data_IF_967910405899
#
_entry.id   IF_967910405899
#
_cell.length_a   1.000
_cell.length_b   1.000
_cell.length_c   1.000
_cell.angle_alpha   90.00
_cell.angle_beta   90.00
_cell.angle_gamma   90.00
#
_symmetry.space_group_name_H-M   'P 1'
#
loop_
_entity.id
_entity.type
_entity.pdbx_description
1 polymer ?
#
# COMPACT_ATOMS: atom_id res chain seq x y z
N UNK A 1 -21.48 -25.18 -3.44
CA UNK A 1 -22.64 -24.12 -2.57
C UNK A 1 -21.68 -22.81 -2.57
N UNK A 2 -21.98 -21.95 -3.31
CA UNK A 2 -21.20 -20.64 -3.42
C UNK A 2 -21.17 -19.84 -2.49
N UNK A 3 -19.95 -19.17 -1.75
CA UNK A 3 -20.45 -18.39 -0.98
C UNK A 3 -20.68 -17.18 -1.02
N UNK A 4 -20.78 -16.85 -2.29
CA UNK A 4 -22.20 -15.58 -2.42
C UNK A 4 -23.31 -15.56 -2.82
N UNK A 5 -23.83 -16.68 -3.07
CA UNK A 5 -25.09 -17.87 -3.01
C UNK A 5 -25.76 -17.53 -1.48
N UNK A 6 -24.54 -18.01 -0.46
CA UNK A 6 -24.74 -18.05 0.85
C UNK A 6 -25.22 -16.75 1.86
N UNK A 7 -24.20 -15.64 1.01
CA UNK A 7 -24.20 -14.37 1.25
C UNK A 7 -25.82 -13.53 1.13
N UNK A 8 -26.56 -14.14 -0.19
CA UNK A 8 -27.77 -13.22 -0.69
C UNK A 8 -28.79 -13.77 0.33
N UNK A 9 -28.79 -14.95 0.60
CA UNK A 9 -29.93 -15.14 1.54
C UNK A 9 -29.88 -15.11 2.85
N UNK A 10 -28.72 -14.06 3.51
CA UNK A 10 -28.56 -14.03 4.74
C UNK A 10 -29.47 -12.58 4.41
N UNK A 11 -30.46 -12.20 5.58
CA UNK A 11 -31.04 -11.18 5.70
C UNK A 11 -30.21 -10.15 6.63
N UNK A 12 -30.41 -8.59 5.77
CA UNK A 12 -28.97 -8.03 5.92
C UNK A 12 -29.97 -6.93 7.08
N UNK A 13 -29.55 -6.89 8.54
CA UNK A 13 -30.30 -5.98 9.12
C UNK A 13 -30.07 -4.20 8.49
N UNK A 14 -31.21 -3.44 9.25
CA UNK A 14 -31.18 -2.13 8.60
C UNK A 14 -30.30 -1.50 8.60
N UNK A 15 -29.94 -0.93 7.81
CA UNK A 15 -28.37 -0.31 7.89
C UNK A 15 -28.64 0.79 9.18
N UNK A 16 -27.55 1.20 10.26
CA UNK A 16 -28.16 2.28 10.83
C UNK A 16 -28.35 3.91 9.97
N UNK A 17 -29.01 4.28 10.83
CA UNK A 17 -29.02 5.82 9.80
C UNK A 17 -27.72 6.88 10.14
N UNK A 18 -27.49 6.99 8.53
CA UNK A 18 -25.77 7.38 9.26
C UNK A 18 -25.06 8.59 10.00
N UNK A 19 -25.97 9.45 10.56
CA UNK A 19 -25.51 9.66 11.83
C UNK A 19 -24.90 8.36 12.82
N UNK A 20 -25.36 7.56 13.24
CA UNK A 20 -25.01 6.42 13.98
C UNK A 20 -24.28 5.53 13.37
N UNK A 21 -23.83 5.08 12.10
CA UNK A 21 -22.63 4.56 11.72
C UNK A 21 -21.63 5.46 11.53
N UNK A 22 -21.54 6.70 10.97
CA UNK A 22 -20.26 7.62 11.59
C UNK A 22 -19.84 7.55 12.84
N UNK A 23 -20.63 8.25 13.83
CA UNK A 23 -20.30 8.15 15.37
C UNK A 23 -19.53 7.06 15.69
N UNK A 24 -20.23 5.42 15.39
CA UNK A 24 -19.85 4.02 15.43
C UNK A 24 -18.44 4.12 15.32
N UNK A 25 -18.56 4.35 13.81
CA UNK A 25 -16.85 4.63 13.03
C UNK A 25 -16.00 5.13 13.69
N UNK A 26 -16.22 6.34 14.16
CA UNK A 26 -15.23 7.70 14.33
C UNK A 26 -14.91 6.99 16.08
N UNK A 27 -16.06 6.19 16.70
CA UNK A 27 -15.69 5.86 17.75
C UNK A 27 -14.99 4.44 17.72
N UNK A 28 -14.84 3.82 16.79
CA UNK A 28 -14.16 2.02 16.82
C UNK A 28 -12.64 2.48 16.14
N UNK A 29 -12.31 3.71 15.48
CA UNK A 29 -11.14 3.90 15.10
C UNK A 29 -10.96 4.71 16.00
N UNK A 30 -9.94 3.89 17.16
CA UNK A 30 -9.17 4.81 18.16
C UNK A 30 -8.18 5.90 17.68
N UNK A 31 -8.30 7.10 18.38
CA UNK A 31 -7.50 8.17 17.15
C UNK A 31 -6.09 7.90 17.06
N UNK A 32 -5.48 6.76 18.25
CA UNK A 32 -4.25 6.63 18.32
C UNK A 32 -3.78 5.04 17.50
N UNK A 33 -4.59 4.43 17.29
CA UNK A 33 -4.83 3.17 16.35
C UNK A 33 -4.71 3.91 15.50
N UNK A 34 -5.11 5.31 14.57
CA UNK A 34 -4.91 5.58 13.18
C UNK A 34 -3.68 6.85 13.08
N UNK A 35 -3.40 6.80 14.41
CA UNK A 35 -1.53 7.88 14.73
C UNK A 35 -0.74 6.89 14.37
N UNK A 36 -0.70 5.71 15.20
CA UNK A 36 0.18 4.23 15.22
C UNK A 36 0.53 4.05 13.91
N UNK A 37 -0.79 3.70 12.98
CA UNK A 37 -0.70 3.37 11.80
C UNK A 37 -0.37 4.21 10.71
N UNK A 38 -0.49 5.84 10.37
CA UNK A 38 0.15 6.59 9.99
C UNK A 38 1.48 6.35 10.08
N UNK A 39 2.06 6.33 11.59
CA UNK A 39 3.27 6.88 11.89
C UNK A 39 4.61 5.55 11.45
N UNK A 40 3.82 3.86 11.32
CA UNK A 40 4.96 2.81 11.30
C UNK A 40 4.36 2.88 8.99
N UNK A 41 3.45 3.87 8.58
CA UNK A 41 3.34 3.95 6.79
C UNK A 41 4.54 4.68 6.80
N UNK A 42 4.67 5.45 7.53
CA UNK A 42 5.22 7.07 7.09
C UNK A 42 6.81 6.54 7.11
N UNK A 43 7.10 5.49 8.69
CA UNK A 43 8.63 5.19 8.30
C UNK A 43 8.64 3.66 7.27
N UNK A 44 7.95 3.55 6.98
CA UNK A 44 8.04 2.41 6.25
C UNK A 44 8.51 2.76 4.58
N UNK A 45 7.92 3.76 4.32
CA UNK A 45 7.52 4.79 3.27
C UNK A 45 8.95 5.65 3.19
N UNK A 46 9.64 5.89 4.11
CA UNK A 46 10.83 6.90 4.06
C UNK A 46 11.66 6.13 3.72
N UNK A 47 11.88 5.05 4.60
CA UNK A 47 12.84 4.42 4.17
C UNK A 47 13.28 3.57 3.16
N UNK A 48 11.39 3.04 2.19
CA UNK A 48 11.65 2.64 1.20
C UNK A 48 11.93 3.77 -0.14
N UNK A 49 11.58 5.13 0.14
CA UNK A 49 12.34 6.81 -0.49
C UNK A 49 13.58 6.46 -0.45
N UNK A 50 13.83 6.23 0.93
CA UNK A 50 15.53 6.48 0.83
C UNK A 50 16.56 5.84 0.25
N UNK A 51 15.95 4.01 0.05
CA UNK A 51 16.46 3.27 -0.80
C UNK A 51 16.57 3.75 -2.33
N UNK A 52 15.22 4.15 -2.83
CA UNK A 52 15.17 4.39 -4.27
C UNK A 52 15.88 5.18 -4.38
N UNK A 53 16.39 6.98 -3.71
CA UNK A 53 17.08 7.44 -4.11
C UNK A 53 18.74 7.27 -3.91
N UNK A 54 19.10 6.66 -2.99
CA UNK A 54 20.43 5.59 -2.73
C UNK A 54 20.76 4.98 -4.08
N UNK A 55 19.86 4.32 -4.68
CA UNK A 55 19.45 3.37 -5.76
C UNK A 55 19.84 4.47 -7.13
N UNK A 56 18.88 5.72 -7.32
CA UNK A 56 19.22 6.84 -8.48
C UNK A 56 20.67 7.27 -7.82
N UNK A 57 21.00 7.54 -6.99
CA UNK A 57 22.33 8.55 -6.61
C UNK A 57 23.57 7.75 -7.05
N UNK A 58 23.66 6.44 -7.02
CA UNK A 58 24.53 5.61 -7.25
C UNK A 58 24.97 5.33 -8.85
N UNK A 59 23.43 5.45 -9.53
CA UNK A 59 23.26 5.19 -10.98
C UNK A 59 24.17 6.33 -11.88
N UNK A 60 23.47 7.53 -10.95
CA UNK A 60 24.12 8.71 -11.40
C UNK A 60 25.78 9.08 -11.68
N UNK A 61 25.89 8.75 -10.02
CA UNK A 61 27.64 8.54 -10.05
C UNK A 61 27.74 7.86 -10.84
N UNK A 62 28.39 6.43 -11.03
CA UNK A 62 28.04 5.75 -12.31
C UNK A 62 27.95 6.57 -13.74
N UNK A 63 26.86 7.26 -13.94
CA UNK A 63 27.01 7.52 -15.06
C UNK A 63 28.13 8.76 -15.25
N UNK A 64 28.20 9.72 -14.16
CA UNK A 64 28.88 10.57 -14.30
C UNK A 64 30.68 10.06 -14.43
N UNK A 65 31.19 8.83 -13.87
CA UNK A 65 32.41 8.31 -14.20
C UNK A 65 32.43 7.39 -15.26
N UNK A 66 31.68 6.78 -15.80
CA UNK A 66 32.05 5.80 -17.32
C UNK A 66 31.06 6.82 -18.50
N UNK A 67 30.44 7.89 -17.99
CA UNK A 67 29.32 8.37 -19.07
C UNK A 67 28.18 7.32 -19.51
N UNK A 68 28.21 6.21 -19.28
CA UNK A 68 26.82 5.07 -19.63
C UNK A 68 26.16 5.08 -17.80
N UNK A 69 24.79 4.60 -18.48
CA UNK A 69 23.74 4.45 -17.68
C UNK A 69 23.85 2.85 -17.40
N UNK A 70 24.32 2.58 -16.18
CA UNK A 70 24.19 1.16 -15.71
C UNK A 70 22.73 0.20 -16.20
N UNK A 71 23.30 -0.61 -16.61
CA UNK A 71 22.17 -1.35 -17.36
C UNK A 71 21.06 -2.42 -16.32
N UNK A 72 19.95 -2.41 -16.55
CA UNK A 72 19.02 -2.90 -15.37
C UNK A 72 18.86 -4.35 -15.63
N UNK A 73 19.63 -5.18 -14.44
CA UNK A 73 19.80 -6.90 -14.47
C UNK A 73 18.56 -7.82 -14.79
N UNK A 74 17.64 -7.23 -14.95
CA UNK A 74 16.00 -7.89 -15.06
C UNK A 74 15.55 -7.70 -15.92
N UNK A 75 15.68 -8.49 -16.74
CA UNK A 75 14.58 -8.53 -17.93
C UNK A 75 13.62 -10.30 -17.44
N UNK A 76 12.54 -9.66 -17.02
CA UNK A 76 11.64 -10.56 -16.45
C UNK A 76 11.32 -11.49 -17.52
N UNK A 77 11.30 -13.11 -17.24
CA UNK A 77 10.90 -14.11 -18.90
C UNK A 77 9.18 -13.60 -19.18
N UNK A 78 8.98 -12.69 -19.91
CA UNK A 78 7.08 -12.98 -20.65
C UNK A 78 7.08 -14.22 -20.41
N UNK A 79 6.20 -15.07 -19.64
CA UNK A 79 5.20 -16.20 -19.11
C UNK A 79 4.81 -16.19 -20.66
N UNK A 80 4.89 -17.22 -21.29
CA UNK A 80 4.63 -17.02 -22.76
C UNK A 80 3.06 -18.27 -22.29
N UNK A 81 2.11 -17.78 -22.62
CA UNK A 81 0.77 -18.34 -22.86
C UNK A 81 0.93 -20.16 -23.08
#
# INVERSE_FOLDING_TARGET
MDLLERLADVSVPPVPAAGTLAAGVRRKLHPRLLALHVAEFALGATAWAARHMLIALFAALVYTVSGRWPRSAKRIPQARD
#
